data_IF_991642273542
#
_entry.id   IF_991642273542
#
_cell.length_a   1.000
_cell.length_b   1.000
_cell.length_c   1.000
_cell.angle_alpha   90.00
_cell.angle_beta   90.00
_cell.angle_gamma   90.00
#
_symmetry.space_group_name_H-M   'P 1'
#
loop_
_entity.id
_entity.type
_entity.pdbx_description
1 polymer ?
#
# COMPACT_ATOMS: atom_id res chain seq x y z
N UNK A 1 6.50 0.40 -9.57
CA UNK A 1 5.60 1.23 -10.79
C UNK A 1 6.98 2.41 -11.04
N UNK A 2 7.18 2.69 -11.71
CA UNK A 2 8.47 3.74 -12.46
C UNK A 2 7.36 4.70 -13.48
N UNK A 3 7.35 5.86 -12.33
CA UNK A 3 6.34 6.94 -12.83
C UNK A 3 7.99 7.88 -13.95
N UNK A 4 7.98 7.70 -15.03
CA UNK A 4 9.07 8.14 -15.44
C UNK A 4 8.69 9.25 -16.62
N UNK A 5 7.43 9.81 -17.67
CA UNK A 5 7.03 10.44 -18.43
C UNK A 5 5.70 11.19 -17.87
N UNK A 6 6.11 12.47 -16.70
CA UNK A 6 4.85 12.79 -16.47
C UNK A 6 5.05 14.50 -16.63
N UNK A 7 3.78 15.02 -17.33
CA UNK A 7 3.81 16.19 -17.89
C UNK A 7 3.42 17.41 -16.88
N UNK A 8 4.17 18.37 -16.22
CA UNK A 8 3.48 19.09 -14.81
C UNK A 8 3.22 19.82 -16.31
N UNK A 9 1.68 20.49 -15.93
CA UNK A 9 1.23 21.99 -16.50
C UNK A 9 1.30 23.09 -14.89
N UNK A 10 1.86 23.94 -15.27
CA UNK A 10 1.55 24.85 -13.99
C UNK A 10 2.43 26.48 -14.58
N UNK A 11 0.99 27.07 -15.10
CA UNK A 11 1.72 28.84 -15.45
C UNK A 11 3.22 29.45 -14.42
N UNK A 12 2.97 29.22 -13.85
CA UNK A 12 4.06 29.61 -13.13
C UNK A 12 5.62 29.06 -13.21
N UNK A 13 5.55 28.13 -13.77
CA UNK A 13 6.66 27.34 -14.15
C UNK A 13 7.79 28.25 -15.50
N UNK A 14 9.57 27.79 -15.01
CA UNK A 14 9.99 28.77 -16.38
C UNK A 14 9.84 27.28 -17.71
N UNK A 15 10.36 28.71 -18.69
CA UNK A 15 10.65 27.54 -19.67
C UNK A 15 11.89 26.78 -19.45
N UNK A 16 11.79 25.55 -19.70
CA UNK A 16 12.70 24.39 -19.26
C UNK A 16 13.04 24.24 -17.50
N UNK A 17 12.15 23.85 -17.06
CA UNK A 17 11.77 23.34 -15.76
C UNK A 17 11.56 21.60 -15.95
N UNK A 18 12.54 21.13 -15.21
CA UNK A 18 12.59 19.71 -15.44
C UNK A 18 11.74 18.84 -14.58
N UNK A 19 11.43 18.12 -14.48
CA UNK A 19 10.98 17.11 -13.40
C UNK A 19 11.91 16.49 -13.02
N UNK A 20 12.40 16.31 -12.03
CA UNK A 20 13.75 15.70 -11.10
C UNK A 20 13.14 14.84 -10.61
N UNK A 21 12.78 13.43 -10.48
CA UNK A 21 12.43 12.13 -9.71
C UNK A 21 13.81 12.25 -8.50
N UNK A 22 14.05 12.65 -7.64
CA UNK A 22 15.36 12.46 -6.74
C UNK A 22 15.19 11.19 -5.83
N UNK A 23 16.05 10.15 -7.09
CA UNK A 23 16.66 8.28 -6.73
C UNK A 23 16.47 8.36 -4.94
N UNK A 24 16.76 9.75 -4.54
CA UNK A 24 17.59 9.33 -2.85
C UNK A 24 16.04 9.37 -2.10
N UNK A 25 15.03 9.91 -2.51
CA UNK A 25 14.15 10.17 -2.15
C UNK A 25 12.91 9.32 -2.25
N UNK A 26 13.49 8.19 -2.78
CA UNK A 26 12.19 6.45 -2.75
C UNK A 26 11.21 6.78 -1.31
N UNK A 27 10.13 7.42 -1.66
CA UNK A 27 8.35 7.19 -0.58
C UNK A 27 8.67 5.54 0.20
N UNK A 28 9.25 5.47 1.31
CA UNK A 28 9.21 4.48 1.58
C UNK A 28 7.51 3.96 2.01
N UNK A 29 7.36 2.48 1.51
CA UNK A 29 6.77 1.82 2.64
C UNK A 29 6.16 1.83 3.41
N UNK A 30 5.36 2.51 4.45
CA UNK A 30 4.84 2.97 5.55
C UNK A 30 3.55 1.55 6.08
N UNK A 31 3.07 1.02 5.57
CA UNK A 31 1.99 -0.07 5.61
C UNK A 31 1.57 -0.48 4.66
N UNK A 32 0.76 -1.49 5.17
CA UNK A 32 -0.51 -2.31 4.22
C UNK A 32 -1.34 -2.53 4.99
N UNK A 33 -2.82 -2.26 4.61
CA UNK A 33 -4.08 -2.73 5.07
C UNK A 33 -5.57 -2.89 4.28
N UNK A 34 -5.94 -3.60 4.49
CA UNK A 34 -7.20 -3.84 3.60
C UNK A 34 -8.77 -2.86 4.51
N UNK A 35 -9.42 -2.19 3.38
CA UNK A 35 -10.69 -1.51 4.06
C UNK A 35 -11.93 -2.30 3.20
N UNK A 36 -12.90 -2.05 3.87
CA UNK A 36 -14.44 -2.13 3.61
C UNK A 36 -14.92 -1.04 3.02
N UNK A 37 -14.97 -0.48 1.47
CA UNK A 37 -14.63 0.30 0.93
C UNK A 37 -13.38 1.08 0.77
N UNK A 38 -13.47 2.38 -0.20
CA UNK A 38 -12.58 3.10 -1.05
C UNK A 38 -12.09 3.93 0.80
N UNK A 39 -10.76 3.96 0.49
CA UNK A 39 -10.17 3.91 2.07
C UNK A 39 -10.37 5.39 2.72
N UNK A 40 -10.88 6.61 1.76
CA UNK A 40 -11.08 7.80 1.72
C UNK A 40 -12.67 7.86 3.07
N UNK A 41 -13.04 7.09 2.89
CA UNK A 41 -14.85 7.23 3.17
C UNK A 41 -14.64 6.17 4.22
N UNK A 42 -13.55 4.85 4.47
CA UNK A 42 -14.32 3.61 5.56
C UNK A 42 -13.04 3.42 5.96
N UNK A 43 -13.01 2.79 6.83
CA UNK A 43 -12.12 1.82 7.96
C UNK A 43 -11.46 0.83 7.38
N UNK A 44 -10.42 0.59 8.01
CA UNK A 44 -9.27 -0.77 7.83
C UNK A 44 -9.75 -2.05 8.59
N UNK A 45 -10.06 -2.93 7.62
CA UNK A 45 -10.17 -4.35 8.44
C UNK A 45 -9.01 -4.51 9.28
N UNK A 46 -8.98 -5.08 10.75
CA UNK A 46 -8.37 -6.23 11.56
C UNK A 46 -8.40 -7.42 10.78
N UNK A 47 -6.71 -8.06 10.79
CA UNK A 47 -6.74 -8.63 10.70
C UNK A 47 -6.46 -10.60 11.41
N UNK A 48 -7.37 -11.04 10.93
CA UNK A 48 -7.24 -12.20 12.05
C UNK A 48 -6.38 -12.60 13.04
N UNK A 49 -5.29 -12.90 12.53
CA UNK A 49 -3.95 -12.67 12.96
C UNK A 49 -3.47 -11.11 13.43
N UNK A 50 -4.07 -9.97 14.05
CA UNK A 50 -3.33 -8.95 14.61
C UNK A 50 -2.53 -8.93 15.90
N UNK A 51 -3.20 -9.79 16.76
CA UNK A 51 -2.52 -9.82 17.98
C UNK A 51 -1.21 -10.92 17.91
N UNK A 52 -1.23 -11.70 16.83
CA UNK A 52 0.06 -12.80 16.53
C UNK A 52 1.57 -12.56 16.66
N UNK A 53 2.01 -12.89 17.57
CA UNK A 53 3.77 -12.55 17.96
C UNK A 53 3.89 -13.01 16.08
N UNK A 54 4.77 -11.77 15.24
CA UNK A 54 5.57 -11.66 14.16
C UNK A 54 6.81 -12.31 14.39
N UNK A 55 8.15 -12.78 13.57
CA UNK A 55 8.87 -12.54 13.77
C UNK A 55 9.84 -11.25 13.40
N UNK A 56 11.23 -11.32 13.80
CA UNK A 56 11.55 -10.34 13.57
C UNK A 56 12.02 -9.79 11.98
N UNK A 57 11.39 -8.16 11.31
CA UNK A 57 11.81 -8.10 10.26
C UNK A 57 10.72 -8.31 9.41
N UNK A 58 9.83 -9.58 9.59
CA UNK A 58 8.38 -9.79 9.08
C UNK A 58 7.47 -10.06 9.86
N UNK A 59 6.02 -9.29 8.98
CA UNK A 59 5.15 -9.12 9.24
C UNK A 59 4.15 -9.51 8.26
N UNK A 60 2.96 -10.16 9.13
CA UNK A 60 2.22 -11.55 8.16
C UNK A 60 0.67 -11.26 8.56
N UNK A 61 -0.20 -10.93 7.91
CA UNK A 61 -1.81 -10.28 8.43
C UNK A 61 -2.16 -11.63 7.12
N UNK A 62 -3.53 -11.62 7.93
CA UNK A 62 -4.55 -12.80 7.15
C UNK A 62 -5.76 -12.21 7.02
N UNK A 63 -6.70 -11.58 6.91
CA UNK A 63 -7.89 -11.22 6.19
C UNK A 63 -9.01 -12.40 6.01
N UNK A 64 -9.82 -12.50 6.32
CA UNK A 64 -11.02 -13.79 5.73
C UNK A 64 -12.33 -13.03 5.82
N UNK A 65 -12.65 -12.82 4.70
CA UNK A 65 -14.30 -12.31 4.73
C UNK A 65 -15.24 -13.50 4.18
N UNK A 66 -16.39 -13.24 5.46
CA UNK A 66 -17.54 -14.61 5.50
C UNK A 66 -18.31 -14.10 3.89
N UNK A 67 -18.75 -13.04 3.88
CA UNK A 67 -19.50 -12.62 2.53
C UNK A 67 -19.01 -11.36 1.66
N UNK A 68 -19.01 -11.19 0.57
CA UNK A 68 -18.40 -9.66 0.11
C UNK A 68 -19.74 -8.52 0.67
N UNK A 69 -18.41 -7.83 0.62
CA UNK A 69 -18.37 -6.52 1.22
C UNK A 69 -19.30 -5.63 0.09
N UNK A 70 -20.53 -5.45 0.41
CA UNK A 70 -21.41 -4.44 -0.24
C UNK A 70 -20.70 -3.14 -0.59
N UNK A 71 -19.55 -2.61 -0.04
CA UNK A 71 -18.46 -1.40 -0.57
C UNK A 71 -17.78 -1.85 -1.20
N UNK A 72 -17.57 -3.06 -1.41
CA UNK A 72 -16.14 -3.78 -2.12
C UNK A 72 -15.02 -3.88 -0.88
N UNK A 73 -14.10 -4.51 -1.09
CA UNK A 73 -13.01 -4.71 -0.51
C UNK A 73 -11.50 -4.14 -1.86
N UNK A 74 -11.00 -3.20 -0.53
CA UNK A 74 -9.67 -2.57 -1.28
C UNK A 74 -8.81 -2.72 -0.28
N UNK A 75 -7.62 -3.24 -1.15
CA UNK A 75 -5.69 -3.28 -0.12
C UNK A 75 -5.40 -1.64 -0.77
N UNK A 76 -4.47 -1.17 0.44
CA UNK A 76 -4.55 -0.02 0.54
C UNK A 76 -2.67 -0.32 1.05
N UNK A 77 -1.57 0.56 0.40
CA UNK A 77 -0.38 0.39 0.40
C UNK A 77 -0.52 2.06 0.95
N UNK A 78 0.18 2.87 2.09
CA UNK A 78 0.96 3.30 2.16
C UNK A 78 2.44 3.99 2.07
N UNK A 79 2.71 4.97 1.53
CA UNK A 79 3.93 5.32 0.89
C UNK A 79 4.40 6.91 1.44
N UNK A 80 5.41 6.90 2.51
CA UNK A 80 5.35 7.92 3.57
C UNK A 80 4.08 8.66 4.60
N UNK A 81 4.07 9.79 4.60
CA UNK A 81 2.60 10.18 4.96
C UNK A 81 1.80 10.99 3.82
N UNK A 82 2.04 10.95 2.84
CA UNK A 82 1.05 11.89 1.66
C UNK A 82 0.64 10.94 0.39
N UNK A 83 0.99 9.49 0.18
CA UNK A 83 0.77 8.59 -1.13
C UNK A 83 0.05 7.39 -0.91
N UNK A 84 -0.98 6.93 -1.02
CA UNK A 84 -2.17 5.73 -0.83
C UNK A 84 -2.36 5.51 -1.92
N UNK A 85 -1.99 4.26 -2.42
CA UNK A 85 -2.36 3.49 -3.41
C UNK A 85 -3.23 2.42 -2.97
N UNK A 86 -4.83 2.59 -3.83
CA UNK A 86 -5.58 1.68 -3.42
C UNK A 86 -5.98 0.59 -4.34
N UNK A 87 -6.33 -0.63 -4.40
CA UNK A 87 -7.08 -1.69 -5.71
C UNK A 87 -7.73 -2.38 -4.73
N UNK A 88 -9.22 -2.01 -5.52
CA UNK A 88 -9.99 -3.14 -5.31
C UNK A 88 -9.88 -4.26 -5.41
N UNK A 89 -9.98 -5.67 -4.88
CA UNK A 89 -10.01 -6.60 -4.52
C UNK A 89 -11.41 -7.07 -5.07
N UNK A 90 -11.03 -8.34 -6.21
CA UNK A 90 -12.31 -9.20 -6.20
C UNK A 90 -13.51 -9.50 -5.22
N UNK A 91 -14.63 -9.81 -5.51
CA UNK A 91 -15.71 -9.69 -4.71
C UNK A 91 -15.95 -11.32 -4.26
N UNK A 92 -15.01 -12.19 -5.24
CA UNK A 92 -14.98 -13.68 -4.81
C UNK A 92 -14.17 -13.92 -3.79
N UNK A 93 -13.46 -12.96 -3.28
CA UNK A 93 -11.93 -13.47 -2.41
C UNK A 93 -12.30 -13.68 -1.53
N UNK A 94 -12.11 -14.51 -0.24
CA UNK A 94 -12.70 -15.13 0.30
C UNK A 94 -11.64 -14.88 1.73
N UNK A 95 -9.79 -14.69 1.30
CA UNK A 95 -9.12 -14.55 1.92
C UNK A 95 -8.05 -13.95 1.30
N UNK A 96 -7.44 -12.73 2.01
CA UNK A 96 -6.14 -12.14 1.69
C UNK A 96 -5.17 -12.34 2.61
N UNK A 97 -3.81 -12.09 2.28
CA UNK A 97 -2.88 -12.47 3.12
C UNK A 97 -1.47 -11.49 2.53
N UNK A 98 -1.17 -10.58 3.53
CA UNK A 98 -0.11 -8.95 3.69
C UNK A 98 0.78 -9.84 4.35
N UNK A 99 2.08 -9.46 3.36
CA UNK A 99 3.56 -9.60 4.01
C UNK A 99 4.43 -8.51 4.07
N UNK A 100 4.92 -7.77 4.67
CA UNK A 100 5.57 -6.82 4.74
C UNK A 100 6.92 -7.12 5.48
N UNK A 101 8.03 -7.29 4.33
CA UNK A 101 9.34 -7.90 5.07
C UNK A 101 10.34 -6.36 5.05
N UNK A 102 11.10 -6.62 6.11
CA UNK A 102 12.30 -5.06 6.38
C UNK A 102 13.27 -5.31 6.41
N UNK A 103 14.01 -5.54 5.48
CA UNK A 103 15.91 -5.34 5.31
C UNK A 103 16.59 -5.03 6.95
N UNK A 104 17.45 -5.84 7.39
CA UNK A 104 18.12 -5.10 8.28
C UNK A 104 19.26 -4.20 7.31
N UNK A 105 19.59 -3.47 7.01
CA UNK A 105 20.16 -2.45 6.86
C UNK A 105 20.35 -1.19 5.99
N UNK A 106 21.24 -0.16 5.90
CA UNK A 106 20.53 1.19 6.92
C UNK A 106 19.41 1.76 5.95
N UNK A 107 19.55 1.96 4.83
CA UNK A 107 18.02 2.08 4.06
C UNK A 107 16.87 1.20 4.36
N UNK A 108 16.59 0.82 5.23
CA UNK A 108 15.64 -0.41 5.32
C UNK A 108 14.82 -0.69 3.99
N UNK A 109 14.91 -1.04 3.12
CA UNK A 109 13.71 -1.20 1.81
C UNK A 109 12.82 -2.60 2.78
N UNK A 110 11.37 -2.10 2.19
CA UNK A 110 10.45 -2.56 2.32
C UNK A 110 9.77 -3.20 1.49
N UNK A 111 9.73 -4.36 1.40
CA UNK A 111 8.66 -5.26 0.36
C UNK A 111 7.82 -6.05 0.61
N UNK A 112 6.63 -5.65 0.41
CA UNK A 112 5.37 -6.06 0.56
C UNK A 112 4.70 -7.20 -0.71
N UNK A 113 3.57 -7.76 -0.16
CA UNK A 113 3.74 -9.03 -1.19
C UNK A 113 2.34 -9.03 -0.61
N UNK A 114 1.12 -8.87 -1.94
CA UNK A 114 -0.24 -9.11 -1.18
C UNK A 114 -1.23 -10.03 -1.83
N UNK A 115 -1.85 -11.41 -1.99
CA UNK A 115 -2.27 -12.67 -2.60
C UNK A 115 -3.49 -12.46 -1.51
N UNK A 116 -4.61 -12.74 -2.54
CA UNK A 116 -5.75 -12.54 -2.69
C UNK A 116 -6.75 -13.91 -3.12
N UNK A 117 -7.42 -14.93 -2.66
CA UNK A 117 -7.63 -16.17 -3.00
C UNK A 117 -9.07 -16.26 -2.50
#
# INVERSE_FOLDING_TARGET
MHITDGTLQSPDLPVGAQLGVDPHQALRLASIGVYSGHPRERAALVPRNAEAAQPRGVAHWVWRFDDADPHGTYVVCAYGEAVQVSLRISDDARTCTGTLRSDPMPAAERSASFDCQ
#
